data_IF_391304199122
#
_entry.id   IF_391304199122
#
_cell.length_a   1.000
_cell.length_b   1.000
_cell.length_c   1.000
_cell.angle_alpha   90.00
_cell.angle_beta   90.00
_cell.angle_gamma   90.00
#
_symmetry.space_group_name_H-M   'P 1'
#
loop_
_entity.id
_entity.type
_entity.pdbx_description
1 polymer ?
#
# COMPACT_ATOMS: atom_id res chain seq x y z
N UNK A 1 -17.59 -8.42 -36.76
CA UNK A 1 -18.00 -8.88 -35.74
C UNK A 1 -16.98 -8.37 -34.64
N UNK A 2 -17.84 -7.07 -34.08
CA UNK A 2 -16.43 -5.96 -33.35
C UNK A 2 -16.38 -6.94 -31.71
N UNK A 3 -15.34 -7.03 -31.89
CA UNK A 3 -14.61 -7.16 -30.54
C UNK A 3 -14.33 -6.07 -29.81
N UNK A 4 -15.18 -5.58 -29.10
CA UNK A 4 -15.19 -4.81 -27.73
C UNK A 4 -13.56 -5.19 -26.74
N UNK A 5 -12.96 -4.39 -26.91
CA UNK A 5 -12.03 -4.54 -25.84
C UNK A 5 -12.44 -4.42 -25.01
N UNK A 6 -12.25 -5.06 -23.79
CA UNK A 6 -12.52 -4.89 -21.87
C UNK A 6 -11.71 -4.05 -21.92
N UNK A 7 -12.22 -2.73 -21.34
CA UNK A 7 -11.22 -1.63 -20.44
C UNK A 7 -10.71 -2.41 -19.64
N UNK A 8 -9.89 -2.32 -19.45
CA UNK A 8 -9.43 -2.89 -17.65
C UNK A 8 -9.42 -1.52 -16.70
N UNK A 9 -11.05 -1.66 -16.03
CA UNK A 9 -10.77 -0.78 -14.63
C UNK A 9 -10.24 -1.56 -14.05
N UNK A 10 -9.70 -0.53 -13.29
CA UNK A 10 -8.79 -0.74 -12.03
C UNK A 10 -9.83 -0.58 -10.89
N UNK A 11 -11.00 -1.69 -10.74
CA UNK A 11 -12.11 -1.44 -9.72
C UNK A 11 -11.79 -1.58 -8.90
N UNK A 12 -11.63 -0.23 -7.61
CA UNK A 12 -11.52 -0.02 -6.41
C UNK A 12 -13.17 -0.68 -5.43
N UNK A 13 -13.02 -1.71 -5.89
CA UNK A 13 -14.42 -2.23 -5.83
C UNK A 13 -14.15 -3.70 -4.66
N UNK A 14 -14.87 -4.35 -4.05
CA UNK A 14 -15.07 -5.12 -3.28
C UNK A 14 -14.94 -6.68 -4.03
N UNK A 15 -14.10 -7.49 -4.59
CA UNK A 15 -13.92 -8.26 -5.49
C UNK A 15 -14.91 -9.64 -5.28
N UNK A 16 -15.46 -9.59 -4.08
CA UNK A 16 -16.77 -10.23 -3.99
C UNK A 16 -17.57 -9.32 -3.67
N UNK A 17 -18.42 -8.63 -3.10
CA UNK A 17 -19.69 -8.15 -3.31
C UNK A 17 -19.89 -6.95 -4.24
N UNK A 18 -18.77 -7.00 -5.12
CA UNK A 18 -18.52 -5.36 -6.02
C UNK A 18 -19.42 -3.87 -5.39
N UNK A 19 -19.43 -3.59 -3.71
CA UNK A 19 -19.43 -2.45 -3.62
C UNK A 19 -18.04 -1.69 -2.92
N UNK A 20 -17.77 -0.31 -3.09
CA UNK A 20 -17.04 0.26 -2.71
C UNK A 20 -16.02 0.08 -1.50
N UNK A 21 -14.67 0.03 -1.66
CA UNK A 21 -13.55 -0.25 -0.69
C UNK A 21 -13.94 0.97 0.11
N UNK A 22 -13.91 1.69 0.14
CA UNK A 22 -13.66 3.13 0.79
C UNK A 22 -14.90 3.08 2.01
N UNK A 23 -14.14 3.31 3.33
CA UNK A 23 -14.52 3.89 4.46
C UNK A 23 -14.83 2.18 5.08
N UNK A 24 -14.71 0.88 4.66
CA UNK A 24 -14.68 -0.59 5.80
C UNK A 24 -13.25 -1.29 5.45
N UNK A 25 -12.91 -1.63 6.01
CA UNK A 25 -11.24 -2.52 5.78
C UNK A 25 -11.49 -3.33 4.94
N UNK A 26 -10.17 -3.03 4.48
CA UNK A 26 -9.78 -3.87 3.30
C UNK A 26 -8.89 -4.76 3.72
N UNK A 27 -9.05 -6.11 2.71
CA UNK A 27 -7.76 -7.02 2.96
C UNK A 27 -7.23 -7.54 1.36
N UNK A 28 -5.89 -7.18 1.32
CA UNK A 28 -5.02 -7.78 -0.30
C UNK A 28 -4.51 -8.76 0.57
N UNK A 29 -5.18 -10.05 -0.48
CA UNK A 29 -4.76 -11.15 -0.14
C UNK A 29 -3.34 -11.51 -1.03
N UNK A 30 -2.57 -12.76 -0.71
CA UNK A 30 -1.10 -12.67 -1.80
C UNK A 30 -1.59 -12.96 -3.20
N UNK A 31 -2.58 -13.23 -3.37
CA UNK A 31 -2.99 -13.11 -4.89
C UNK A 31 -3.34 -11.57 -5.56
N UNK A 32 -2.95 -10.80 -4.89
CA UNK A 32 -3.19 -9.42 -5.15
C UNK A 32 -4.66 -8.92 -5.15
N UNK A 33 -6.07 -9.82 -5.03
CA UNK A 33 -7.30 -9.58 -4.93
C UNK A 33 -7.28 -8.85 -3.57
N UNK A 34 -8.61 -7.77 -3.82
CA UNK A 34 -8.64 -6.90 -3.02
C UNK A 34 -10.49 -7.09 -2.82
N UNK A 35 -10.60 -7.24 -1.53
CA UNK A 35 -11.63 -7.23 -1.22
C UNK A 35 -12.25 -6.63 0.62
N UNK A 36 -13.43 -6.76 1.23
CA UNK A 36 -13.52 -6.14 2.43
C UNK A 36 -12.97 -7.28 3.50
N UNK A 37 -12.62 -6.83 4.29
CA UNK A 37 -12.15 -7.73 5.27
C UNK A 37 -13.46 -8.84 6.01
N UNK A 38 -14.54 -8.00 5.92
CA UNK A 38 -15.98 -9.06 6.44
C UNK A 38 -16.07 -10.21 5.53
N UNK A 39 -16.11 -9.24 3.82
CA UNK A 39 -15.89 -10.74 2.55
C UNK A 39 -15.52 -12.27 2.69
N UNK A 40 -14.07 -11.90 3.90
CA UNK A 40 -13.61 -13.48 4.04
C UNK A 40 -14.92 -14.16 4.80
N UNK A 41 -15.03 -15.43 4.01
CA UNK A 41 -15.35 -16.40 4.62
C UNK A 41 -15.05 -17.64 4.97
N UNK A 42 -13.96 -18.16 4.12
CA UNK A 42 -12.84 -18.94 3.97
C UNK A 42 -11.22 -18.78 3.84
N UNK A 43 -10.97 -20.12 4.20
CA UNK A 43 -9.01 -19.74 4.47
C UNK A 43 -8.49 -19.63 3.28
N UNK A 44 -8.83 -19.22 2.46
CA UNK A 44 -8.63 -19.12 0.89
C UNK A 44 -8.66 -17.30 0.05
N UNK A 45 -8.54 -17.29 -0.57
CA UNK A 45 -8.88 -15.80 -1.49
C UNK A 45 -10.27 -15.85 -2.10
N UNK A 46 -11.71 -15.33 -1.60
CA UNK A 46 -13.02 -15.35 -1.77
C UNK A 46 -12.80 -15.37 -3.43
N UNK A 47 -12.24 -14.32 -4.35
CA UNK A 47 -11.89 -14.29 -5.63
C UNK A 47 -11.38 -15.53 -6.42
N UNK A 48 -9.94 -15.69 -6.33
CA UNK A 48 -9.53 -17.21 -7.16
C UNK A 48 -9.13 -18.41 -6.16
N UNK A 49 -9.87 -18.23 -5.09
CA UNK A 49 -9.61 -19.49 -3.82
C UNK A 49 -8.51 -20.39 -3.67
N UNK A 50 -7.46 -19.34 -4.06
CA UNK A 50 -6.20 -19.72 -3.54
C UNK A 50 -6.04 -20.05 -1.93
N UNK A 51 -5.71 -21.18 -1.75
CA UNK A 51 -5.35 -21.31 0.27
C UNK A 51 -4.08 -20.54 0.08
N UNK A 52 -4.59 -20.20 1.50
CA UNK A 52 -3.34 -19.30 1.95
C UNK A 52 -2.17 -19.97 2.98
N UNK A 53 -0.94 -19.59 2.08
CA UNK A 53 -0.44 -20.99 2.81
C UNK A 53 0.60 -20.91 4.58
N UNK A 54 0.40 -20.11 5.07
CA UNK A 54 0.31 -19.97 6.35
C UNK A 54 -1.05 -19.72 6.67
N UNK A 55 -1.20 -20.99 7.23
CA UNK A 55 -3.16 -21.27 7.70
C UNK A 55 -3.10 -20.96 8.85
N UNK A 56 -4.20 -19.40 7.93
CA UNK A 56 -4.82 -18.57 8.90
C UNK A 56 -5.73 -19.53 9.87
N UNK A 57 -5.67 -19.85 10.82
CA UNK A 57 -6.36 -21.43 11.65
C UNK A 57 -7.78 -20.82 11.69
N UNK A 58 -8.63 -20.73 10.72
CA UNK A 58 -9.60 -20.56 10.50
C UNK A 58 -10.39 -21.94 11.73
N UNK A 59 -11.17 -22.02 12.93
CA UNK A 59 -11.93 -22.95 13.14
C UNK A 59 -13.51 -21.63 13.66
N UNK A 60 -14.23 -22.41 13.02
CA UNK A 60 -15.62 -21.92 13.34
C UNK A 60 -15.55 -22.27 14.98
N UNK A 61 -16.01 -21.09 15.65
CA UNK A 61 -15.84 -21.15 16.76
C UNK A 61 -17.06 -19.85 17.21
N UNK A 62 -18.07 -20.23 17.15
CA UNK A 62 -19.37 -19.90 17.95
C UNK A 62 -18.82 -19.78 19.06
N UNK A 63 -17.43 -18.89 19.88
CA UNK A 63 -17.88 -18.98 21.37
C UNK A 63 -18.53 -17.76 21.50
N UNK A 64 -19.18 -17.95 22.58
CA UNK A 64 -20.21 -16.13 23.46
C UNK A 64 -19.24 -15.14 23.50
N UNK A 65 -19.63 -14.44 22.34
CA UNK A 65 -18.95 -13.10 22.49
C UNK A 65 -18.97 -12.47 23.77
N UNK A 66 -18.00 -12.40 24.89
CA UNK A 66 -18.51 -11.21 25.86
C UNK A 66 -18.72 -9.86 25.46
N UNK A 67 -19.40 -9.37 25.63
CA UNK A 67 -20.30 -8.20 25.23
C UNK A 67 -19.80 -7.14 25.45
N UNK A 68 -18.21 -6.94 24.69
CA UNK A 68 -17.65 -5.72 25.43
C UNK A 68 -18.23 -4.66 23.53
N UNK A 69 -19.02 -3.41 24.29
CA UNK A 69 -19.62 -2.22 23.57
C UNK A 69 -18.29 -1.68 23.39
N UNK A 70 -18.17 -1.20 21.92
CA UNK A 70 -16.37 -0.90 21.55
C UNK A 70 -16.67 0.95 21.09
N UNK A 71 -18.35 1.21 21.81
CA UNK A 71 -18.54 2.42 21.82
C UNK A 71 -17.59 3.22 23.28
N UNK A 72 -17.05 3.01 23.58
CA UNK A 72 -16.38 3.43 25.30
C UNK A 72 -15.71 4.61 24.57
N UNK A 73 -15.21 5.49 23.30
CA UNK A 73 -13.64 5.87 22.55
C UNK A 73 -14.49 7.38 23.43
N UNK A 74 -13.34 7.82 22.93
CA UNK A 74 -12.64 9.80 23.80
C UNK A 74 -12.87 10.73 22.62
N UNK A 75 -13.66 11.77 23.03
CA UNK A 75 -14.53 12.31 21.92
C UNK A 75 -13.66 12.97 21.03
N UNK A 76 -13.73 13.46 19.95
CA UNK A 76 -12.87 14.31 18.91
C UNK A 76 -12.81 15.77 19.15
N UNK A 77 -11.74 16.50 19.30
CA UNK A 77 -11.74 17.65 19.32
C UNK A 77 -13.05 18.49 18.47
N UNK A 78 -13.48 19.72 18.90
CA UNK A 78 -14.10 20.66 17.82
C UNK A 78 -13.05 21.30 16.70
N UNK A 79 -13.25 20.67 15.96
CA UNK A 79 -12.54 21.10 14.52
C UNK A 79 -12.60 22.04 14.27
N UNK A 80 -11.55 22.81 14.02
CA UNK A 80 -10.94 24.47 13.39
C UNK A 80 -11.60 24.44 12.51
N UNK A 81 -12.20 25.50 11.65
CA UNK A 81 -12.64 25.51 10.46
C UNK A 81 -11.30 24.93 9.37
N UNK A 82 -11.86 23.53 8.87
CA UNK A 82 -10.67 23.51 7.66
C UNK A 82 -10.13 24.29 7.22
N UNK A 83 -8.74 24.63 7.38
CA UNK A 83 -7.69 25.62 6.65
C UNK A 83 -8.68 25.17 4.81
N UNK A 84 -8.25 26.56 4.36
CA UNK A 84 -8.80 26.30 2.60
C UNK A 84 -7.87 24.94 2.37
N UNK A 85 -8.58 24.43 1.55
CA UNK A 85 -7.76 22.76 0.70
C UNK A 85 -6.82 23.44 -0.09
N UNK A 86 -5.60 23.27 0.42
CA UNK A 86 -4.19 23.35 -0.67
C UNK A 86 -4.62 22.70 -2.04
N UNK A 87 -4.47 23.04 -3.24
CA UNK A 87 -5.39 22.83 -4.29
C UNK A 87 -4.47 21.10 -4.37
N UNK A 88 -4.51 20.30 -4.89
CA UNK A 88 -4.40 18.79 -5.26
C UNK A 88 -3.64 19.51 -6.55
N UNK A 89 -2.12 19.08 -7.17
CA UNK A 89 -1.70 19.22 -8.48
C UNK A 89 -1.61 18.19 -8.96
N UNK A 90 -2.53 18.78 -10.27
CA UNK A 90 -2.64 17.12 -11.00
C UNK A 90 -1.94 17.79 -12.37
N UNK A 91 -1.40 17.22 -13.72
CA UNK A 91 0.01 17.47 -14.55
C UNK A 91 -0.25 15.65 -15.31
N UNK A 92 -0.30 16.55 -16.75
CA UNK A 92 -0.53 15.19 -17.64
C UNK A 92 0.33 15.27 -18.97
N UNK A 93 1.47 14.71 -18.84
CA UNK A 93 2.02 14.38 -19.77
C UNK A 93 1.96 13.46 -21.31
N UNK A 94 1.61 13.87 -22.24
CA UNK A 94 1.68 12.76 -23.54
C UNK A 94 2.52 11.64 -23.89
N UNK A 95 2.57 11.23 -24.60
CA UNK A 95 3.81 10.14 -24.72
C UNK A 95 4.55 10.69 -26.02
N UNK A 96 3.60 11.72 -27.15
CA UNK A 96 4.66 12.61 -27.50
C UNK A 96 3.66 13.77 -27.84
N UNK A 97 4.46 15.15 -27.75
CA UNK A 97 3.62 15.96 -28.18
C UNK A 97 3.18 16.68 -29.34
N UNK A 98 3.27 15.85 -30.75
CA UNK A 98 2.57 16.10 -31.58
C UNK A 98 2.57 14.26 -32.56
N UNK A 99 1.74 13.98 -33.19
CA UNK A 99 1.29 13.37 -34.12
C UNK A 99 1.07 13.38 -35.58
N UNK A 100 1.78 13.02 -36.41
CA UNK A 100 1.73 13.25 -38.08
C UNK A 100 0.30 13.34 -37.94
N UNK A 101 -0.52 13.53 -38.96
CA UNK A 101 -2.49 13.60 -39.38
C UNK A 101 -2.26 12.44 -39.76
N UNK A 102 -1.00 11.86 -40.79
CA UNK A 102 -0.88 10.74 -41.75
C UNK A 102 -0.86 9.30 -40.98
N UNK A 103 -0.58 9.86 -39.36
CA UNK A 103 -0.39 8.62 -38.75
C UNK A 103 -1.65 8.30 -37.69
N UNK A 104 -2.00 7.10 -37.57
CA UNK A 104 -3.26 6.29 -36.83
C UNK A 104 -2.13 5.25 -35.84
N UNK A 105 -2.69 5.69 -34.38
CA UNK A 105 -2.31 5.18 -33.47
C UNK A 105 -3.11 4.37 -32.58
N UNK A 106 -2.97 3.11 -32.86
CA UNK A 106 -4.31 2.04 -31.72
C UNK A 106 -4.32 2.35 -30.49
N UNK A 107 -3.01 2.98 -29.84
CA UNK A 107 -2.68 3.11 -27.95
C UNK A 107 -1.60 4.24 -28.18
N UNK A 108 -2.34 5.56 -27.48
CA UNK A 108 -1.87 6.48 -27.13
C UNK A 108 -1.24 6.54 -25.65
N UNK A 109 -0.05 6.72 -25.09
CA UNK A 109 -0.39 6.90 -23.50
C UNK A 109 -0.01 8.15 -23.08
N UNK A 110 -0.72 8.36 -22.18
CA UNK A 110 -0.90 9.30 -21.36
C UNK A 110 -0.21 9.00 -20.03
N UNK A 111 0.86 9.91 -19.43
CA UNK A 111 1.12 10.27 -18.04
C UNK A 111 0.28 11.08 -17.25
N UNK A 112 -0.16 10.36 -15.74
CA UNK A 112 -1.18 11.35 -15.51
C UNK A 112 -0.63 11.32 -13.76
N UNK A 113 -0.05 12.71 -13.15
CA UNK A 113 0.45 12.54 -12.07
C UNK A 113 -0.11 13.46 -10.93
N UNK A 114 -0.64 13.12 -10.38
CA UNK A 114 -1.36 13.26 -9.01
C UNK A 114 -0.64 13.45 -7.50
N UNK A 115 -0.37 15.06 -7.10
CA UNK A 115 0.08 15.31 -6.07
C UNK A 115 -0.87 15.94 -5.21
N UNK A 116 -0.80 15.62 -3.59
CA UNK A 116 -1.04 16.38 -2.47
C UNK A 116 -0.37 17.20 -2.53
N UNK A 117 -0.63 18.08 -1.49
CA UNK A 117 -0.51 19.42 -0.88
C UNK A 117 0.54 18.50 0.17
N UNK A 118 1.57 19.73 0.44
CA UNK A 118 2.48 19.14 2.17
C UNK A 118 1.47 19.86 3.47
N UNK A 119 1.26 18.94 3.75
CA UNK A 119 0.96 19.38 5.53
C UNK A 119 1.03 21.06 5.71
N UNK A 120 -0.03 21.47 6.32
CA UNK A 120 -0.31 22.48 6.97
C UNK A 120 1.55 23.04 7.68
N UNK A 121 2.11 23.79 7.64
CA UNK A 121 3.23 24.02 8.59
C UNK A 121 2.66 23.69 10.24
N UNK A 122 2.01 23.98 10.51
CA UNK A 122 0.60 24.24 11.64
C UNK A 122 0.58 22.98 12.38
N UNK A 123 1.40 21.93 12.96
CA UNK A 123 0.35 20.54 12.93
C UNK A 123 -0.65 20.21 13.95
N UNK A 124 -0.90 21.48 14.68
CA UNK A 124 -2.61 21.58 15.10
C UNK A 124 -3.75 21.78 13.73
N UNK A 125 -3.57 21.93 12.72
CA UNK A 125 -4.39 21.95 11.27
C UNK A 125 -4.11 20.60 10.60
N UNK A 126 -3.52 19.69 11.14
CA UNK A 126 -3.75 17.86 10.32
C UNK A 126 -4.69 17.81 11.37
N UNK A 127 -5.60 17.08 10.62
CA UNK A 127 -6.91 16.14 10.57
C UNK A 127 -6.42 14.61 11.67
N UNK A 128 -7.19 14.62 12.94
CA UNK A 128 -6.47 13.59 13.68
C UNK A 128 -6.60 12.25 12.81
N UNK A 129 -6.22 11.19 13.49
CA UNK A 129 -6.34 9.79 13.38
C UNK A 129 -6.52 8.97 14.31
N UNK A 130 -7.34 8.11 14.08
CA UNK A 130 -7.81 6.82 15.10
C UNK A 130 -6.81 5.61 14.41
N UNK A 131 -6.17 5.37 15.37
CA UNK A 131 -4.77 3.83 14.93
C UNK A 131 -5.61 2.60 15.66
N UNK A 132 -5.72 1.55 15.30
CA UNK A 132 -5.49 0.18 15.74
C UNK A 132 -4.79 -0.45 15.57
N UNK A 133 -4.20 -0.57 17.24
CA UNK A 133 -2.76 -1.15 17.05
C UNK A 133 -2.86 -2.87 17.24
N UNK A 134 -2.54 -3.76 16.27
CA UNK A 134 -3.18 -5.29 16.45
C UNK A 134 -1.80 -6.17 16.75
N UNK A 135 -1.74 -6.71 17.80
CA UNK A 135 0.22 -7.60 18.45
C UNK A 135 -0.28 -8.79 18.28
N UNK A 136 0.79 -9.70 17.48
CA UNK A 136 0.85 -11.10 18.33
C UNK A 136 1.32 -11.42 19.49
N UNK A 137 1.11 -12.32 20.51
CA UNK A 137 1.78 -12.31 21.78
C UNK A 137 2.00 -13.90 21.62
N UNK A 138 1.81 -14.52 20.52
CA UNK A 138 1.75 -16.30 21.11
C UNK A 138 3.56 -16.58 20.72
N UNK A 139 3.50 -17.62 20.70
CA UNK A 139 4.72 -18.33 21.53
C UNK A 139 6.10 -18.23 20.18
N UNK A 140 5.98 -17.59 18.76
CA UNK A 140 6.38 -17.69 17.94
C UNK A 140 6.78 -16.06 17.91
N UNK A 141 6.60 -14.96 19.01
CA UNK A 141 6.97 -13.80 19.35
C UNK A 141 8.53 -13.70 20.83
N UNK A 142 8.49 -14.94 20.82
CA UNK A 142 8.88 -14.98 22.09
C UNK A 142 10.39 -14.39 21.97
N UNK A 143 11.28 -14.01 22.50
CA UNK A 143 12.80 -13.38 22.38
C UNK A 143 12.26 -11.59 22.11
N UNK A 144 13.48 -11.92 21.41
CA UNK A 144 13.78 -10.21 20.73
C UNK A 144 12.48 -9.83 20.33
N UNK A 145 11.84 -10.42 19.57
CA UNK A 145 10.80 -9.90 18.43
C UNK A 145 9.92 -9.28 19.07
N UNK A 146 9.10 -9.21 20.28
CA UNK A 146 8.74 -8.91 21.00
C UNK A 146 8.76 -7.36 21.83
N UNK A 147 10.39 -8.08 21.85
CA UNK A 147 10.92 -6.47 22.39
C UNK A 147 11.19 -5.12 21.37
N UNK A 148 11.39 -5.57 19.97
CA UNK A 148 11.04 -4.80 18.92
C UNK A 148 9.75 -4.37 18.53
N UNK A 149 8.99 -5.00 19.28
CA UNK A 149 7.27 -4.50 18.57
C UNK A 149 7.02 -3.67 19.69
N UNK A 150 7.32 -4.09 20.47
CA UNK A 150 7.35 -3.08 22.10
C UNK A 150 8.10 -1.53 21.71
N UNK A 151 9.23 -1.71 21.68
CA UNK A 151 9.82 -0.82 20.60
C UNK A 151 9.44 0.30 19.72
N UNK A 152 9.33 -0.59 18.53
CA UNK A 152 7.77 0.10 17.56
C UNK A 152 7.00 0.46 17.66
N UNK A 153 5.81 0.07 18.87
CA UNK A 153 4.90 0.98 19.57
C UNK A 153 5.15 2.00 20.41
N UNK A 154 5.96 2.08 20.98
CA UNK A 154 6.82 3.21 21.90
C UNK A 154 7.18 4.58 20.79
N UNK A 155 7.47 4.22 19.79
CA UNK A 155 7.76 5.24 18.34
C UNK A 155 6.87 5.46 17.89
N UNK A 156 5.84 4.71 18.05
CA UNK A 156 4.59 4.76 17.38
C UNK A 156 3.73 5.63 18.47
N UNK A 157 3.46 5.79 19.87
CA UNK A 157 2.85 6.62 20.76
C UNK A 157 3.38 8.43 20.84
N UNK A 158 4.86 7.60 20.74
CA UNK A 158 5.90 9.32 20.94
C UNK A 158 5.34 10.34 19.39
N UNK A 159 5.07 9.22 18.57
CA UNK A 159 4.91 9.97 16.79
C UNK A 159 3.07 10.50 17.16
N UNK A 160 2.11 10.10 17.78
CA UNK A 160 0.98 10.61 17.70
C UNK A 160 0.84 11.88 18.31
N UNK A 161 0.09 12.88 17.77
CA UNK A 161 -0.37 13.98 18.70
C UNK A 161 -1.62 13.61 19.47
N UNK A 162 -1.72 14.63 20.77
CA UNK A 162 -2.81 14.60 21.77
C UNK A 162 -4.46 14.77 20.87
N UNK A 163 -4.45 14.73 19.46
CA UNK A 163 -5.60 14.94 19.06
C UNK A 163 -5.84 13.53 18.32
N UNK A 164 -4.99 12.73 18.35
CA UNK A 164 -5.00 11.12 17.96
C UNK A 164 -5.31 10.25 18.55
N UNK A 165 -6.02 9.39 17.84
CA UNK A 165 -6.78 8.61 19.11
C UNK A 165 -5.82 6.68 18.71
N UNK A 166 -5.36 6.03 20.01
CA UNK A 166 -4.82 4.92 19.63
C UNK A 166 -5.93 3.72 20.42
N UNK A 167 -6.26 2.62 19.89
CA UNK A 167 -6.48 1.53 20.78
C UNK A 167 -5.60 0.35 20.47
N UNK A 168 -5.59 -0.61 21.23
CA UNK A 168 -4.24 -1.79 21.55
C UNK A 168 -5.28 -2.85 21.58
N UNK A 169 -4.68 -3.93 20.85
CA UNK A 169 -5.29 -5.12 20.47
C UNK A 169 -4.09 -6.26 20.89
N UNK A 170 -3.78 -7.23 22.00
CA UNK A 170 -2.95 -8.29 21.57
C UNK A 170 -3.65 -9.62 21.07
N UNK A 171 -2.72 -10.59 20.79
CA UNK A 171 -3.64 -11.77 20.39
C UNK A 171 -2.97 -13.02 20.40
N UNK A 172 -3.40 -13.86 20.92
CA UNK A 172 -2.74 -15.34 20.27
C UNK A 172 -3.92 -16.63 19.96
N UNK A 173 -4.45 -17.14 21.00
CA UNK A 173 -6.15 -17.88 20.09
C UNK A 173 -6.72 -16.99 20.50
N UNK A 174 -6.52 -15.86 21.46
CA UNK A 174 -7.98 -15.06 21.54
C UNK A 174 -7.08 -13.65 21.45
N UNK A 175 -7.96 -12.66 21.26
CA UNK A 175 -7.88 -10.97 21.32
C UNK A 175 -8.24 -10.48 22.56
N UNK A 176 -7.20 -9.83 23.21
CA UNK A 176 -7.48 -8.84 24.11
C UNK A 176 -7.38 -7.30 24.12
N UNK A 177 -8.05 -6.28 24.17
CA UNK A 177 -8.43 -4.62 24.25
C UNK A 177 -7.65 -4.68 25.26
N UNK A 178 -5.93 -4.60 25.24
CA UNK A 178 -5.34 -4.02 26.17
C UNK A 178 -5.40 -2.76 26.39
N UNK A 179 -5.49 -1.59 25.11
CA UNK A 179 -6.23 -0.13 25.30
C UNK A 179 -7.54 0.32 24.69
N UNK A 180 -8.59 0.77 25.06
CA UNK A 180 -9.53 1.55 24.56
C UNK A 180 -9.25 2.55 23.94
N UNK A 181 -9.77 2.81 22.64
CA UNK A 181 -9.24 3.94 21.66
C UNK A 181 -9.30 5.19 22.07
N UNK A 182 -8.49 5.45 22.74
CA UNK A 182 -7.79 6.63 23.53
C UNK A 182 -7.28 7.69 22.58
N UNK A 183 -7.26 9.03 23.08
CA UNK A 183 -6.76 10.16 23.16
C UNK A 183 -5.14 10.36 23.44
N UNK A 184 -4.24 10.55 22.72
CA UNK A 184 -2.44 10.72 22.85
C UNK A 184 -2.48 11.93 23.85
N UNK A 185 -3.15 12.24 24.58
CA UNK A 185 -2.50 13.30 25.96
C UNK A 185 -1.35 12.59 26.12
N UNK A 186 -1.21 13.36 26.90
CA UNK A 186 -0.07 12.82 28.24
C UNK A 186 0.08 11.49 28.93
N UNK A 187 -1.20 11.79 29.38
CA UNK A 187 -1.91 10.78 30.11
C UNK A 187 -2.40 9.68 29.15
N UNK A 188 -2.72 9.79 28.55
CA UNK A 188 -3.18 8.77 27.01
C UNK A 188 -1.67 8.36 26.65
N UNK A 189 -0.77 8.48 26.51
CA UNK A 189 0.47 8.34 25.78
C UNK A 189 1.41 7.37 27.09
N UNK A 190 0.82 7.82 28.48
CA UNK A 190 1.46 6.87 29.89
C UNK A 190 0.56 5.41 29.73
N UNK A 191 -0.78 5.78 29.67
CA UNK A 191 -1.37 4.28 29.68
C UNK A 191 -1.05 3.81 28.20
N UNK A 192 -0.96 4.13 27.31
CA UNK A 192 -0.59 3.03 25.88
C UNK A 192 0.70 2.67 26.29
N UNK A 193 1.81 3.35 26.48
CA UNK A 193 2.88 2.65 26.92
C UNK A 193 2.71 1.59 27.86
N UNK A 194 2.10 1.75 29.21
CA UNK A 194 1.78 1.15 30.42
C UNK A 194 1.35 -0.07 29.76
N UNK A 195 0.58 -0.47 29.08
CA UNK A 195 -0.25 -1.50 28.13
C UNK A 195 0.95 -2.05 27.11
N UNK A 196 1.92 -1.54 26.34
CA UNK A 196 2.62 -1.87 25.87
C UNK A 196 3.55 -2.58 26.46
N UNK A 197 3.75 -2.43 27.27
CA UNK A 197 5.17 -2.54 28.60
C UNK A 197 4.49 -4.61 29.26
N UNK A 198 3.34 -4.38 29.69
CA UNK A 198 2.44 -5.26 30.20
C UNK A 198 2.43 -6.48 29.35
N UNK A 199 2.70 -6.65 28.25
CA UNK A 199 2.77 -7.50 27.00
C UNK A 199 3.35 -8.48 27.54
N UNK A 200 3.06 -9.67 28.31
CA UNK A 200 3.61 -10.82 28.45
C UNK A 200 3.40 -11.73 27.91
N UNK A 201 4.29 -12.75 27.79
CA UNK A 201 4.22 -14.31 27.07
C UNK A 201 3.40 -15.13 27.42
N UNK A 202 2.13 -15.47 27.18
CA UNK A 202 1.25 -16.53 27.45
C UNK A 202 1.69 -18.00 27.21
N UNK A 203 2.32 -18.82 28.05
CA UNK A 203 2.88 -19.83 28.21
C UNK A 203 1.62 -20.81 28.40
N UNK A 204 0.43 -20.60 28.54
CA UNK A 204 -0.31 -21.42 28.01
C UNK A 204 -0.85 -21.67 26.11
N UNK A 205 -0.21 -20.82 25.68
CA UNK A 205 -0.84 -20.90 24.46
C UNK A 205 0.80 -21.72 23.78
N UNK A 206 1.74 -22.22 24.22
CA UNK A 206 2.68 -22.99 22.97
C UNK A 206 2.06 -24.27 22.45
N UNK A 207 0.73 -24.85 23.18
CA UNK A 207 0.49 -25.69 21.90
C UNK A 207 -0.98 -25.04 21.09
N UNK A 208 -1.46 -24.18 20.79
CA UNK A 208 -2.47 -23.81 20.44
C UNK A 208 -2.00 -22.49 19.05
N UNK A 209 -2.52 -22.69 18.00
CA UNK A 209 -2.57 -22.01 16.84
C UNK A 209 -2.55 -20.54 16.93
N UNK A 210 -2.04 -19.67 16.42
CA UNK A 210 -2.11 -18.29 16.38
C UNK A 210 -3.22 -17.47 15.08
N UNK A 211 -4.17 -17.29 16.26
CA UNK A 211 -5.38 -16.48 15.53
C UNK A 211 -5.68 -15.21 14.89
N UNK A 212 -5.15 -15.22 13.54
CA UNK A 212 -4.89 -13.75 13.40
C UNK A 212 -6.40 -13.12 12.98
N UNK A 213 -7.59 -13.85 12.77
CA UNK A 213 -8.56 -13.31 12.78
C UNK A 213 -9.50 -13.16 13.44
N UNK A 214 -8.97 -12.94 14.93
CA UNK A 214 -10.00 -13.03 16.02
C UNK A 214 -9.41 -11.08 16.65
N UNK A 215 -7.84 -11.24 16.18
CA UNK A 215 -7.39 -9.70 16.39
C UNK A 215 -8.32 -8.96 15.21
N UNK A 216 -7.98 -9.33 14.49
CA UNK A 216 -8.18 -8.47 12.88
C UNK A 216 -10.06 -8.42 13.13
N UNK A 217 -10.21 -9.02 13.37
CA UNK A 217 -12.04 -8.60 13.75
C UNK A 217 -12.25 -7.64 14.88
N UNK A 218 -11.80 -7.96 15.78
CA UNK A 218 -11.55 -7.50 17.04
C UNK A 218 -11.27 -5.94 16.78
N UNK A 219 -9.94 -5.94 15.98
CA UNK A 219 -9.60 -4.15 15.29
C UNK A 219 -10.73 -3.70 14.46
N UNK A 220 -11.20 -4.09 13.72
CA UNK A 220 -12.43 -3.70 13.19
C UNK A 220 -13.51 -3.02 13.62
N UNK A 221 -13.94 -4.23 14.63
CA UNK A 221 -15.13 -3.39 15.56
C UNK A 221 -14.74 -2.76 16.35
N UNK A 222 -13.62 -2.22 16.68
CA UNK A 222 -13.31 -0.32 17.43
C UNK A 222 -13.34 0.47 16.54
N UNK A 223 -13.48 -0.19 15.05
CA UNK A 223 -13.33 1.45 14.26
C UNK A 223 -14.61 1.76 13.55
N UNK A 224 -15.63 0.70 13.39
CA UNK A 224 -16.93 0.34 12.98
C UNK A 224 -17.82 0.64 14.29
N UNK A 225 -17.83 0.64 15.56
CA UNK A 225 -18.38 1.14 16.81
C UNK A 225 -18.03 2.16 17.57
N UNK A 226 -17.37 3.04 17.08
CA UNK A 226 -16.77 4.08 17.31
C UNK A 226 -17.60 5.01 17.34
N UNK A 227 -17.82 6.24 18.53
CA UNK A 227 -19.04 7.33 18.38
C UNK A 227 -18.79 8.63 17.39
N UNK A 228 -17.21 8.71 17.23
CA UNK A 228 -16.79 9.68 16.46
C UNK A 228 -16.02 9.41 14.97
N UNK A 229 -16.03 9.30 13.92
CA UNK A 229 -15.61 8.80 12.70
C UNK A 229 -14.99 10.18 11.83
N UNK A 230 -14.02 10.32 11.67
CA UNK A 230 -13.17 11.32 10.54
C UNK A 230 -14.06 11.08 9.28
N UNK A 231 -14.31 12.18 8.74
CA UNK A 231 -15.64 12.26 7.55
C UNK A 231 -15.21 11.31 5.99
N UNK A 232 -15.99 10.92 5.73
CA UNK A 232 -16.13 9.80 4.27
C UNK A 232 -16.80 11.00 3.55
N UNK A 233 -16.30 11.14 2.20
CA UNK A 233 -16.74 11.69 0.87
C UNK A 233 -17.73 11.03 -0.03
N UNK A 234 -18.92 10.87 0.02
CA UNK A 234 -19.26 9.37 -1.33
C UNK A 234 -19.79 10.68 -2.88
N UNK A 235 -18.95 10.62 -3.50
CA UNK A 235 -19.97 11.12 -4.96
C UNK A 235 -20.00 9.90 -5.87
N UNK A 236 -21.37 10.32 -6.25
CA UNK A 236 -22.21 9.21 -7.17
C UNK A 236 -22.37 9.76 -8.76
N UNK A 237 -22.00 9.04 -9.50
CA UNK A 237 -23.29 9.54 -11.25
C UNK A 237 -22.25 10.07 -12.46
N UNK A 238 -22.28 9.57 -13.38
CA UNK A 238 -22.12 9.82 -14.79
C UNK A 238 -21.22 9.34 -15.44
N UNK A 239 -21.83 9.09 -17.31
CA UNK A 239 -21.00 8.60 -18.65
C UNK A 239 -19.29 9.06 -18.69
N UNK A 240 -18.75 9.13 -17.47
CA UNK A 240 -17.32 9.53 -17.43
C UNK A 240 -16.22 8.91 -16.95
N UNK A 241 -15.15 8.36 -17.77
CA UNK A 241 -13.63 7.25 -16.94
C UNK A 241 -13.48 7.93 -15.97
N UNK A 242 -13.99 7.57 -14.92
CA UNK A 242 -13.49 7.93 -13.49
C UNK A 242 -12.69 6.47 -12.97
N UNK A 243 -10.94 7.30 -12.70
CA UNK A 243 -10.43 6.61 -11.76
C UNK A 243 -10.64 6.98 -10.31
N UNK A 244 -10.48 6.02 -9.50
CA UNK A 244 -11.39 6.27 -7.68
C UNK A 244 -9.11 6.09 -7.68
N UNK A 245 -8.98 6.81 -7.04
CA UNK A 245 -7.69 7.35 -6.52
C UNK A 245 -7.60 6.46 -4.79
N UNK A 246 -8.83 6.82 -4.40
CA UNK A 246 -8.78 6.75 -2.89
C UNK A 246 -8.77 8.26 -1.83
N UNK A 247 -8.28 7.77 -0.56
CA UNK A 247 -7.44 9.04 0.12
C UNK A 247 -5.93 9.13 -0.68
N UNK A 248 -5.71 10.35 -0.58
CA UNK A 248 -4.36 10.81 -1.33
C UNK A 248 -3.86 11.73 0.22
N UNK A 249 -2.99 11.44 0.75
CA UNK A 249 -1.91 11.56 1.95
C UNK A 249 -1.23 12.97 1.55
N UNK A 250 -0.79 13.56 2.67
CA UNK A 250 0.10 14.83 2.11
C UNK A 250 1.32 14.19 1.87
N UNK A 251 1.74 15.23 0.20
CA UNK A 251 2.84 14.98 -0.44
C UNK A 251 3.29 13.59 -0.82
N UNK A 252 2.12 13.19 -0.77
CA UNK A 252 1.74 11.38 -1.53
C UNK A 252 1.51 12.02 -3.22
N UNK A 253 3.00 11.15 -3.84
CA UNK A 253 2.12 11.10 -5.32
C UNK A 253 1.40 9.67 -6.25
N UNK A 254 0.65 10.00 -6.85
CA UNK A 254 0.02 9.27 -7.61
C UNK A 254 0.32 9.05 -9.17
N UNK A 255 1.09 8.33 -9.84
CA UNK A 255 1.21 7.76 -10.93
C UNK A 255 0.41 7.39 -11.77
N UNK A 256 -1.04 7.81 -13.03
CA UNK A 256 -1.36 6.51 -13.86
C UNK A 256 -1.01 6.55 -15.62
N UNK A 257 -0.70 5.51 -15.80
CA UNK A 257 -1.10 5.38 -17.66
C UNK A 257 -2.05 5.33 -17.82
N UNK A 258 -2.71 6.58 -18.95
CA UNK A 258 -4.02 6.37 -19.34
C UNK A 258 -3.66 5.81 -21.08
N UNK A 259 -4.07 5.35 -20.93
CA UNK A 259 -4.04 4.67 -22.63
C UNK A 259 -5.22 4.86 -23.43
N UNK A 260 -5.18 5.22 -24.56
CA UNK A 260 -6.47 5.90 -24.77
C UNK A 260 -6.57 5.00 -26.15
N UNK A 261 -8.02 4.92 -26.64
CA UNK A 261 -8.09 4.73 -28.37
C UNK A 261 -9.34 5.57 -28.69
N UNK A 262 -8.80 7.28 -29.37
CA UNK A 262 -9.96 8.39 -29.28
C UNK A 262 -9.29 9.03 -29.78
N UNK A 263 -9.48 9.98 -30.95
CA UNK A 263 -8.80 11.01 -31.35
C UNK A 263 -8.67 12.53 -30.43
N UNK A 264 -9.58 12.69 -28.91
CA UNK A 264 -9.33 13.42 -27.83
C UNK A 264 -9.78 13.37 -26.88
N UNK A 265 -8.88 13.32 -25.65
CA UNK A 265 -9.05 13.15 -24.05
C UNK A 265 -9.18 14.51 -23.26
N UNK A 266 -10.60 14.62 -22.53
CA UNK A 266 -10.25 16.04 -21.78
C UNK A 266 -10.24 15.14 -20.26
N UNK A 267 -9.30 15.93 -19.71
CA UNK A 267 -9.14 15.28 -18.70
C UNK A 267 -9.89 16.66 -17.30
N UNK A 268 -10.20 16.33 -15.65
CA UNK A 268 -11.35 17.56 -15.15
C UNK A 268 -10.32 18.79 -14.61
N UNK A 269 -8.78 18.72 -15.28
CA UNK A 269 -8.57 19.74 -15.08
C UNK A 269 -7.29 20.79 -15.61
N UNK A 270 -7.96 20.31 -17.54
CA UNK A 270 -7.62 21.34 -18.38
C UNK A 270 -7.48 19.99 -19.68
N UNK A 271 -7.45 20.19 -21.00
CA UNK A 271 -7.10 19.67 -22.24
C UNK A 271 -5.68 19.34 -22.04
N UNK A 272 -5.65 17.72 -22.43
CA UNK A 272 -3.97 17.24 -22.62
C UNK A 272 -4.60 17.67 -24.29
N UNK A 273 -3.32 18.75 -25.05
CA UNK A 273 -3.55 18.90 -26.34
C UNK A 273 -2.37 18.20 -27.37
N UNK A 274 -2.29 17.47 -28.07
CA UNK A 274 -1.93 17.00 -28.99
C UNK A 274 -1.65 17.26 -30.25
N UNK A 275 -0.35 17.78 -30.86
CA UNK A 275 -0.78 18.58 -31.89
C UNK A 275 -0.72 17.42 -32.89
N UNK A 276 -1.69 17.66 -33.98
CA UNK A 276 -1.60 17.45 -35.43
C UNK A 276 -1.39 17.90 -36.56
N UNK A 277 0.18 18.02 -36.66
CA UNK A 277 0.76 18.73 -37.66
C UNK A 277 0.94 17.60 -39.23
N UNK A 278 0.80 18.43 -40.22
CA UNK A 278 1.35 17.67 -41.43
C UNK A 278 2.73 16.64 -41.27
N UNK A 279 3.63 17.47 -40.88
CA UNK A 279 5.09 17.02 -40.64
C UNK A 279 5.27 16.90 -39.19
N UNK A 280 6.11 16.26 -38.82
CA UNK A 280 6.66 16.08 -36.97
C UNK A 280 8.30 16.70 -37.05
N UNK A 281 8.15 17.17 -36.04
CA UNK A 281 9.44 17.37 -35.76
C UNK A 281 10.35 15.65 -35.56
N UNK A 282 11.85 16.01 -35.75
CA UNK A 282 12.45 15.19 -35.13
C UNK A 282 12.45 14.73 -33.36
N UNK A 283 12.47 15.63 -32.70
CA UNK A 283 12.49 16.34 -31.43
C UNK A 283 11.22 15.72 -30.64
N UNK A 284 9.98 15.94 -31.53
CA UNK A 284 8.32 15.59 -31.08
C UNK A 284 8.15 14.21 -31.44
N UNK A 285 8.94 13.38 -32.12
CA UNK A 285 8.98 11.86 -32.57
C UNK A 285 9.33 10.91 -31.09
N UNK A 286 10.22 11.55 -30.06
CA UNK A 286 10.83 11.12 -29.10
C UNK A 286 9.50 10.87 -28.23
N UNK A 287 9.31 9.47 -27.47
CA UNK A 287 8.93 9.09 -26.44
C UNK A 287 9.06 9.73 -25.45
N UNK A 288 7.94 10.72 -24.56
CA UNK A 288 8.17 11.40 -23.19
C UNK A 288 8.73 10.11 -22.17
N UNK A 289 9.93 10.89 -21.66
CA UNK A 289 10.63 9.99 -20.49
C UNK A 289 9.77 9.64 -19.23
N UNK A 290 8.76 10.58 -18.77
CA UNK A 290 7.39 10.25 -18.07
C UNK A 290 6.55 9.20 -18.24
N UNK A 291 6.21 9.33 -19.70
CA UNK A 291 5.54 8.40 -20.24
C UNK A 291 6.77 6.94 -19.57
N UNK A 292 8.16 7.05 -20.34
CA UNK A 292 8.51 5.30 -20.58
C UNK A 292 8.89 4.65 -19.21
N UNK A 293 8.84 6.11 -17.97
CA UNK A 293 8.89 5.73 -16.76
C UNK A 293 8.20 4.50 -16.33
N UNK A 294 6.93 5.38 -16.47
CA UNK A 294 5.63 4.86 -16.43
C UNK A 294 4.92 3.08 -17.16
N UNK A 295 5.74 2.99 -17.98
CA UNK A 295 5.80 1.69 -18.85
C UNK A 295 6.81 1.04 -18.10
N UNK A 296 8.05 1.55 -17.78
CA UNK A 296 9.03 0.45 -17.09
C UNK A 296 8.27 0.38 -15.68
N UNK A 297 7.83 1.31 -14.94
CA UNK A 297 7.20 0.57 -13.63
C UNK A 297 6.22 -0.85 -14.18
N UNK A 298 4.98 -0.57 -14.93
CA UNK A 298 4.76 -1.69 -15.09
C UNK A 298 5.23 -3.03 -15.80
N UNK A 299 6.14 -2.44 -16.61
CA UNK A 299 7.10 -3.84 -16.90
C UNK A 299 7.83 -4.93 -15.80
N UNK A 300 8.29 -3.96 -15.03
CA UNK A 300 8.88 -4.41 -13.83
C UNK A 300 7.30 -5.34 -12.72
N UNK A 301 6.43 -4.61 -12.82
CA UNK A 301 5.59 -5.26 -11.46
C UNK A 301 4.93 -6.53 -12.58
N UNK A 302 5.16 -6.10 -13.84
CA UNK A 302 4.18 -7.91 -14.27
C UNK A 302 5.33 -8.69 -15.19
N UNK A 303 6.05 -8.54 -14.97
CA UNK A 303 7.63 -9.06 -14.54
C UNK A 303 7.85 -9.69 -13.44
N UNK A 304 8.01 -9.37 -12.48
CA UNK A 304 7.98 -9.55 -10.75
C UNK A 304 6.63 -10.66 -10.50
N UNK A 305 5.42 -10.67 -11.43
CA UNK A 305 4.39 -11.58 -11.16
C UNK A 305 4.53 -12.36 -12.08
N UNK A 306 5.25 -12.64 -13.17
CA UNK A 306 5.33 -13.55 -14.05
C UNK A 306 6.16 -14.73 -13.26
N UNK A 307 7.59 -13.84 -12.82
CA UNK A 307 9.09 -14.55 -12.53
C UNK A 307 8.25 -15.61 -11.35
N UNK A 308 7.45 -14.71 -10.27
CA UNK A 308 6.67 -15.34 -8.91
C UNK A 308 5.88 -16.42 -9.77
N UNK A 309 4.85 -16.56 -10.74
CA UNK A 309 4.36 -18.05 -11.19
C UNK A 309 5.04 -18.69 -11.44
N UNK A 310 6.18 -18.62 -11.81
CA UNK A 310 7.29 -19.76 -12.50
C UNK A 310 7.84 -20.20 -11.30
N UNK A 311 8.45 -19.51 -10.35
CA UNK A 311 9.13 -19.74 -8.92
C UNK A 311 8.23 -20.85 -8.58
N UNK A 312 6.91 -20.59 -8.03
CA UNK A 312 5.90 -21.51 -7.49
C UNK A 312 5.58 -22.63 -8.25
N UNK A 313 6.13 -23.09 -9.65
CA UNK A 313 5.64 -23.85 -10.40
C UNK A 313 7.50 -24.79 -9.96
N UNK A 314 8.76 -24.23 -9.31
CA UNK A 314 10.04 -24.99 -9.21
C UNK A 314 10.86 -24.57 -10.35
N UNK A 315 10.17 -23.44 -11.45
CA UNK A 315 11.10 -22.99 -12.72
C UNK A 315 11.72 -21.82 -12.64
N UNK A 316 13.08 -22.27 -11.54
CA UNK A 316 13.74 -20.85 -11.08
C UNK A 316 14.71 -20.15 -12.27
N UNK A 317 15.12 -20.93 -12.77
CA UNK A 317 16.37 -20.55 -13.96
C UNK A 317 14.85 -19.62 -14.89
N UNK A 318 13.97 -20.20 -15.47
CA UNK A 318 13.14 -19.21 -15.98
C UNK A 318 12.81 -17.76 -15.31
N UNK A 319 12.31 -18.19 -13.93
CA UNK A 319 11.87 -16.53 -13.57
C UNK A 319 12.59 -16.05 -13.36
N UNK A 320 13.72 -16.23 -12.86
CA UNK A 320 14.95 -15.37 -13.42
C UNK A 320 15.63 -14.89 -14.39
N UNK A 321 15.22 -15.88 -15.45
CA UNK A 321 15.48 -15.08 -17.06
C UNK A 321 14.58 -14.16 -17.32
N UNK A 322 13.18 -14.22 -16.82
CA UNK A 322 12.36 -13.38 -16.71
C UNK A 322 12.42 -11.79 -16.15
N UNK A 323 13.64 -11.88 -15.12
CA UNK A 323 13.65 -10.79 -14.46
C UNK A 323 14.29 -9.96 -15.14
N UNK A 324 15.64 -10.82 -15.14
CA UNK A 324 16.68 -10.38 -16.00
C UNK A 324 16.30 -9.94 -17.55
N UNK A 325 15.51 -10.29 -18.57
CA UNK A 325 14.91 -9.90 -19.36
C UNK A 325 14.42 -8.50 -19.40
N UNK A 326 13.18 -8.34 -18.46
CA UNK A 326 12.57 -6.87 -17.90
C UNK A 326 13.98 -5.85 -17.23
N UNK A 327 14.53 -6.25 -16.21
CA UNK A 327 15.99 -5.64 -16.42
C UNK A 327 16.59 -5.11 -17.25
N UNK A 328 17.20 -5.41 -18.18
CA UNK A 328 17.57 -5.38 -19.77
C UNK A 328 16.58 -4.01 -20.31
N UNK A 329 15.80 -3.96 -20.65
CA UNK A 329 14.42 -3.83 -20.73
C UNK A 329 13.95 -2.12 -20.52
N UNK A 330 14.40 -2.17 -19.24
CA UNK A 330 14.10 -1.15 -18.51
C UNK A 330 15.41 -0.20 -18.45
N UNK A 331 16.84 -0.67 -18.99
CA UNK A 331 18.06 0.08 -18.68
C UNK A 331 18.27 0.47 -20.08
N UNK A 332 17.98 -0.32 -20.81
CA UNK A 332 17.91 0.21 -22.54
C UNK A 332 16.71 1.09 -22.98
N UNK A 333 16.15 1.45 -21.87
CA UNK A 333 14.39 2.38 -22.71
C UNK A 333 15.37 3.87 -22.37
N UNK A 334 14.34 5.13 -23.03
CA UNK A 334 14.57 6.16 -22.85
C UNK A 334 14.90 6.75 -21.61
N UNK A 335 14.10 6.50 -20.33
CA UNK A 335 14.62 6.94 -19.10
C UNK A 335 15.58 6.19 -19.15
N UNK A 336 15.70 5.06 -19.12
CA UNK A 336 16.81 3.83 -18.46
C UNK A 336 18.41 4.81 -18.92
N UNK A 337 18.66 4.92 -19.89
CA UNK A 337 19.74 5.33 -20.86
C UNK A 337 19.64 6.61 -20.23
N UNK A 338 18.78 7.63 -19.79
CA UNK A 338 18.65 9.01 -19.23
C UNK A 338 18.89 9.16 -17.74
N UNK A 339 19.46 7.66 -17.34
CA UNK A 339 20.05 7.47 -16.13
C UNK A 339 19.08 8.32 -14.85
N UNK A 340 17.37 7.80 -15.33
CA UNK A 340 16.45 8.82 -14.58
C UNK A 340 16.49 7.44 -12.95
N UNK A 341 16.34 8.04 -12.10
CA UNK A 341 16.30 7.81 -10.40
C UNK A 341 15.32 6.57 -10.24
N UNK A 342 13.79 6.42 -10.84
CA UNK A 342 13.60 5.43 -10.64
C UNK A 342 13.72 4.15 -11.29
N UNK A 343 14.23 4.08 -12.45
CA UNK A 343 14.59 3.23 -13.53
C UNK A 343 15.83 2.66 -12.74
N UNK A 344 15.95 3.39 -12.26
CA UNK A 344 17.85 3.15 -11.52
C UNK A 344 17.23 2.24 -10.35
N UNK A 345 16.34 2.79 -9.51
CA UNK A 345 15.86 2.03 -8.15
C UNK A 345 15.21 0.43 -8.38
N UNK A 346 14.60 0.45 -9.72
CA UNK A 346 13.90 -0.43 -10.65
C UNK A 346 14.90 -1.71 -10.78
N UNK A 347 15.72 -1.41 -11.47
CA UNK A 347 17.15 -1.64 -11.54
C UNK A 347 17.65 -2.54 -10.30
N UNK A 348 18.23 -2.22 -9.35
CA UNK A 348 18.35 -2.47 -8.15
C UNK A 348 17.11 -3.74 -7.36
N UNK A 349 15.86 -3.38 -7.32
CA UNK A 349 15.02 -4.22 -6.95
C UNK A 349 14.99 -5.34 -7.91
N UNK A 350 14.75 -5.49 -9.13
CA UNK A 350 14.99 -6.70 -9.84
C UNK A 350 16.52 -7.73 -9.43
N UNK A 351 17.88 -6.76 -9.60
CA UNK A 351 18.86 -7.56 -9.19
C UNK A 351 18.79 -8.09 -7.72
N UNK A 352 17.92 -7.58 -7.10
CA UNK A 352 17.89 -8.36 -5.74
C UNK A 352 16.91 -9.20 -5.62
N UNK A 353 15.87 -9.41 -6.59
CA UNK A 353 14.89 -10.39 -6.74
C UNK A 353 15.51 -11.55 -7.56
N UNK A 354 16.77 -11.29 -8.88
CA UNK A 354 17.70 -12.27 -9.09
C UNK A 354 18.32 -13.39 -8.01
N UNK A 355 18.98 -12.53 -7.07
CA UNK A 355 18.98 -13.12 -6.32
C UNK A 355 18.70 -13.99 -5.55
N UNK A 356 17.53 -13.99 -4.99
CA UNK A 356 16.70 -14.28 -4.49
C UNK A 356 15.91 -16.09 -5.30
N UNK A 357 16.24 -15.44 -6.43
CA UNK A 357 15.51 -16.74 -7.77
C UNK A 357 16.76 -17.82 -7.52
N UNK A 358 17.97 -17.85 -6.71
CA UNK A 358 18.50 -18.82 -7.50
C UNK A 358 18.79 -20.46 -7.13
N UNK A 359 17.47 -20.52 -5.91
CA UNK A 359 16.69 -21.83 -5.75
C UNK A 359 15.84 -21.47 -4.93
N UNK A 360 14.96 -22.79 -4.98
CA UNK A 360 13.61 -22.44 -3.88
C UNK A 360 14.07 -22.48 -2.75
N UNK A 361 14.64 -23.08 -1.92
CA UNK A 361 15.27 -22.47 -0.57
C UNK A 361 15.27 -20.96 -0.27
N UNK A 362 16.26 -20.33 -1.04
CA UNK A 362 16.15 -18.63 -1.30
C UNK A 362 15.00 -17.93 -1.35
N UNK A 363 14.52 -18.61 -2.64
CA UNK A 363 13.12 -17.89 -3.14
C UNK A 363 11.74 -18.15 -1.30
N UNK A 364 12.13 -19.23 -1.18
CA UNK A 364 10.83 -19.36 0.14
C UNK A 364 11.13 -18.94 1.09
N UNK A 365 12.54 -18.50 1.80
CA UNK A 365 12.93 -18.20 2.84
C UNK A 365 13.07 -16.65 2.73
N UNK A 366 13.20 -16.06 1.70
CA UNK A 366 12.82 -14.63 1.43
C UNK A 366 12.25 -13.84 -0.02
N UNK A 367 12.70 -14.14 -0.67
CA UNK A 367 11.99 -14.43 -2.37
C UNK A 367 10.38 -14.29 -2.29
N UNK A 368 9.76 -15.06 -1.95
CA UNK A 368 8.52 -14.85 -2.13
C UNK A 368 8.16 -13.58 -1.08
N UNK A 369 8.13 -13.06 -0.40
CA UNK A 369 8.19 -12.31 0.52
C UNK A 369 8.39 -10.56 -0.34
N UNK A 370 9.60 -10.78 -0.89
CA UNK A 370 10.04 -9.44 -1.52
C UNK A 370 9.83 -9.50 -2.73
N UNK A 371 8.70 -10.75 -3.62
CA UNK A 371 7.77 -10.61 -4.90
C UNK A 371 7.02 -9.82 -4.69
N UNK A 372 6.08 -9.81 -3.46
CA UNK A 372 4.75 -9.44 -2.79
C UNK A 372 5.13 -8.06 -2.81
N UNK A 373 6.28 -7.41 -1.79
CA UNK A 373 6.49 -6.25 -1.32
C UNK A 373 6.70 -5.28 -2.76
N UNK A 374 7.49 -6.06 -3.48
CA UNK A 374 7.83 -5.21 -4.78
C UNK A 374 6.21 -5.30 -5.59
N UNK A 375 5.34 -6.11 -6.02
CA UNK A 375 3.83 -5.97 -6.61
C UNK A 375 3.36 -5.41 -6.29
N UNK A 376 3.13 -5.19 -4.62
CA UNK A 376 2.00 -4.29 -4.10
C UNK A 376 2.25 -3.01 -3.71
N UNK A 377 3.81 -2.63 -3.43
CA UNK A 377 4.37 -1.64 -3.55
C UNK A 377 4.47 -0.74 -5.27
N UNK A 378 4.47 -1.23 -6.03
CA UNK A 378 3.80 -0.79 -7.44
C UNK A 378 2.34 -0.77 -7.78
N UNK A 379 1.69 -1.76 -7.44
CA UNK A 379 -0.15 -1.97 -7.64
C UNK A 379 -0.60 -0.93 -7.09
N UNK A 380 -0.21 0.10 -5.49
CA UNK A 380 -0.46 0.35 -5.03
C UNK A 380 0.58 2.00 -4.63
N UNK A 381 1.26 1.40 -5.79
CA UNK A 381 2.38 2.91 -5.29
C UNK A 381 2.29 3.78 -4.15
N UNK A 382 2.97 3.00 -3.30
CA UNK A 382 3.38 3.04 -1.84
C UNK A 382 4.40 2.41 -1.18
N UNK A 383 5.24 3.16 -0.44
CA UNK A 383 6.49 2.80 0.17
C UNK A 383 6.10 1.23 0.75
N UNK A 384 6.90 0.47 0.46
CA UNK A 384 7.00 -1.31 1.14
C UNK A 384 7.97 -1.43 1.92
N UNK A 385 8.14 -2.09 3.41
CA UNK A 385 9.29 -2.49 4.11
C UNK A 385 9.95 -3.65 3.34
N UNK A 386 11.10 -3.82 2.66
CA UNK A 386 11.29 -5.06 1.74
C UNK A 386 12.47 -5.66 2.28
N UNK A 387 12.77 -5.17 4.30
CA UNK A 387 14.28 -6.52 4.38
C UNK A 387 14.87 -5.95 3.98
N UNK A 388 16.10 -4.58 3.42
CA UNK A 388 16.84 -4.34 2.94
C UNK A 388 17.26 -3.20 3.24
N UNK A 389 18.38 -3.09 4.24
CA UNK A 389 18.90 -1.60 4.19
C UNK A 389 19.59 -0.82 3.09
N UNK A 390 18.42 -0.20 2.59
CA UNK A 390 18.74 0.92 1.44
C UNK A 390 17.80 2.01 1.30
N UNK A 391 18.83 2.96 1.76
CA UNK A 391 18.10 4.33 1.48
C UNK A 391 16.81 4.79 0.90
N UNK A 392 15.74 5.81 1.28
CA UNK A 392 15.03 6.29 0.55
C UNK A 392 14.49 5.32 -0.73
N UNK A 393 13.15 4.26 -0.37
CA UNK A 393 12.68 3.74 -1.18
C UNK A 393 11.74 4.64 -2.14
N UNK A 394 11.08 4.32 -3.66
CA UNK A 394 10.10 4.60 -4.12
C UNK A 394 9.06 4.92 -3.30
N UNK A 395 8.21 6.08 -3.60
CA UNK A 395 7.34 6.45 -3.28
C UNK A 395 6.98 6.82 -1.19
N UNK A 396 8.55 7.09 -0.86
CA UNK A 396 8.73 7.71 -0.07
C UNK A 396 8.40 9.04 0.16
N UNK A 397 7.67 9.84 1.02
CA UNK A 397 7.54 11.22 1.53
C UNK A 397 8.39 11.41 2.19
N UNK A 398 8.91 12.89 2.53
CA UNK A 398 9.89 13.61 2.90
C UNK A 398 9.47 12.73 4.93
N UNK A 399 8.28 13.16 4.96
CA UNK A 399 7.80 12.84 6.59
C UNK A 399 8.34 11.43 6.58
N UNK A 400 7.39 10.18 5.50
CA UNK A 400 8.28 8.63 5.91
C UNK A 400 9.71 8.67 5.89
N UNK A 401 10.30 9.34 5.47
CA UNK A 401 12.23 9.60 5.36
C UNK A 401 12.71 9.91 6.72
N UNK A 402 11.79 11.09 6.95
CA UNK A 402 12.19 11.54 8.56
C UNK A 402 12.13 10.44 9.71
N UNK A 403 10.92 9.78 9.67
CA UNK A 403 10.37 8.56 10.23
C UNK A 403 11.07 7.28 10.29
N UNK A 404 11.31 6.93 9.47
CA UNK A 404 12.18 5.63 9.00
C UNK A 404 13.39 6.10 9.80
N UNK A 405 14.44 7.38 9.18
CA UNK A 405 15.58 7.70 10.02
C UNK A 405 15.31 7.54 11.70
N UNK A 406 14.62 8.15 11.94
CA UNK A 406 14.00 8.55 13.34
C UNK A 406 13.95 6.86 14.13
N UNK A 407 13.26 6.16 13.32
CA UNK A 407 13.01 5.19 13.93
C UNK A 407 14.48 4.06 14.22
N UNK A 408 14.96 4.04 13.13
CA UNK A 408 16.68 3.52 13.17
C UNK A 408 17.54 4.00 13.74
N UNK A 409 17.68 5.08 14.52
CA UNK A 409 18.31 5.79 15.19
C UNK A 409 18.20 4.93 17.12
N UNK A 410 17.14 4.40 17.18
CA UNK A 410 16.39 3.73 18.61
C UNK A 410 17.73 2.23 18.56
N UNK A 411 18.09 1.68 17.16
CA UNK A 411 18.26 0.22 17.27
C UNK A 411 20.14 0.64 17.68
N UNK A 412 20.46 2.09 16.97
CA UNK A 412 22.09 1.85 17.35
C UNK A 412 22.19 2.62 18.92
N UNK A 413 21.26 3.07 19.46
CA UNK A 413 21.72 3.35 20.85
C UNK A 413 21.33 2.23 21.70
N UNK A 414 20.71 1.40 21.08
CA UNK A 414 21.05 -0.22 22.69
C UNK A 414 21.99 -1.31 22.11
N UNK A 415 23.10 -0.72 20.79
CA UNK A 415 24.35 -1.91 20.56
C UNK A 415 25.51 -1.44 21.33
N UNK A 416 25.06 -0.64 22.51
CA UNK A 416 26.70 -0.05 23.44
C UNK A 416 26.18 0.04 24.86
N UNK A 417 25.28 -0.69 25.45
CA UNK A 417 25.59 -1.66 26.86
C UNK A 417 25.58 -3.27 26.93
#
# INVERSE_FOLDING_TARGET
MTHKAKKAKIDMTCGVCSESLSGKAVFMAECMHIFHFTCITKPCCPVCQTTWKNNLPFLPSQTPHTTFSFSDDDPLPPVPNPPPLSKVMITAVPERPAVARSESLSEFAIHVRIKAPSLPKNPSLRTPIDLVAIIDVSASMKGPKVALAKQALHFTIDNLGPHDRLSIISFSHEAQRALPLRRMTEEGRSAAKLAVDSFSFSAAAAAVATDILVGLTTGNRVLEERRYASGIFNTEGSHEGRVHIGDLYAEEEKEFLVVVSGESVEVGFGPVRIKRPKYVEVEDMGVSAEVDRGRNRICVAKGIKEARRMAERGEMEGARGVVAERRRVVMESVAGVAGDGMCKWLEQEMEEMEKRLVNEGMYRKGGRAFAFAIMSSHAMQRATVKGVAASGGAYMTRYMTEMVVGSRGLDDAHGKD
#
